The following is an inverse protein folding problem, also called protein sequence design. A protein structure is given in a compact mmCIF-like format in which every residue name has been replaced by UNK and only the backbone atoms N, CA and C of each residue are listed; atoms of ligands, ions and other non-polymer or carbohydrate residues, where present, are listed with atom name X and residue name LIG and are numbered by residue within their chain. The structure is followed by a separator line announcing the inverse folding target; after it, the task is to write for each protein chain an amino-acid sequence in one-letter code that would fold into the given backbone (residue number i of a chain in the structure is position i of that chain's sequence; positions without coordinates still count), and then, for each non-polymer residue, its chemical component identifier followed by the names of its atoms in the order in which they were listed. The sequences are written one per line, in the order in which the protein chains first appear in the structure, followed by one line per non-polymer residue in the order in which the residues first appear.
data_IF_178843895682
#
_entry.id   IF_178843895682
#
_cell.length_a   1.000
_cell.length_b   1.000
_cell.length_c   1.000
_cell.angle_alpha   90.00
_cell.angle_beta   90.00
_cell.angle_gamma   90.00
#
_symmetry.space_group_name_H-M   'P 1'
#
loop_
_entity.id
_entity.type
_entity.pdbx_description
1 polymer ?
#
# COMPACT_ATOMS: atom_id res chain seq x y z
N UNK A 1 17.85 -7.61 23.56
CA UNK A 1 16.65 -7.60 23.75
C UNK A 1 15.83 -6.78 23.18
N UNK A 2 14.37 -6.98 22.47
CA UNK A 2 13.47 -6.29 21.61
C UNK A 2 12.83 -5.65 22.78
N UNK A 3 12.91 -4.45 22.63
CA UNK A 3 11.92 -3.37 23.92
C UNK A 3 10.80 -3.67 23.67
N UNK A 4 10.20 -3.72 24.64
CA UNK A 4 8.24 -4.03 24.95
C UNK A 4 7.81 -2.63 24.92
N UNK A 5 6.93 -2.01 23.93
CA UNK A 5 6.99 -0.79 24.21
C UNK A 5 5.20 -0.35 24.48
N UNK A 6 4.44 0.68 25.37
CA UNK A 6 3.36 0.78 25.51
C UNK A 6 2.97 2.22 24.24
N UNK A 7 2.49 2.44 23.84
CA UNK A 7 1.62 3.98 23.40
C UNK A 7 1.14 4.19 24.31
N UNK A 8 1.38 5.60 24.94
CA UNK A 8 0.58 6.90 25.81
C UNK A 8 0.18 8.08 25.44
N UNK A 9 -1.24 8.45 25.61
CA UNK A 9 -1.68 9.46 25.45
C UNK A 9 -1.74 9.90 26.68
N UNK A 10 -1.72 11.36 26.97
CA UNK A 10 -2.21 12.30 28.22
C UNK A 10 -1.75 13.78 28.25
N UNK A 11 -2.59 14.71 28.71
CA UNK A 11 -2.56 16.12 28.92
C UNK A 11 -1.64 16.58 29.68
N UNK A 12 -0.69 17.52 29.83
CA UNK A 12 0.26 18.32 30.77
C UNK A 12 -0.46 18.84 31.42
N UNK A 13 -0.37 18.57 33.34
CA UNK A 13 -1.27 19.45 34.33
C UNK A 13 -0.36 20.36 33.95
N UNK A 14 1.00 21.02 33.70
CA UNK A 14 1.78 22.50 33.72
C UNK A 14 0.98 23.43 32.36
N UNK A 15 1.55 22.62 31.16
CA UNK A 15 1.14 23.28 30.03
C UNK A 15 0.16 22.98 29.34
N UNK A 16 -0.98 22.32 29.41
CA UNK A 16 -1.92 21.60 28.94
C UNK A 16 -1.62 21.46 27.28
N UNK A 17 -0.35 21.04 27.03
CA UNK A 17 0.21 20.22 26.17
C UNK A 17 -0.50 18.83 25.61
N UNK A 18 -1.08 18.44 24.58
CA UNK A 18 -1.48 17.04 24.45
C UNK A 18 -0.31 15.77 24.18
N UNK A 19 0.10 15.09 24.66
CA UNK A 19 1.46 14.45 24.35
C UNK A 19 0.77 12.75 24.02
N UNK A 20 2.07 12.62 23.07
CA UNK A 20 1.62 11.21 22.33
C UNK A 20 2.81 10.68 22.22
N UNK A 21 3.31 9.54 23.28
CA UNK A 21 4.69 8.95 23.10
C UNK A 21 5.22 7.44 23.09
N UNK A 22 5.93 6.86 23.02
CA UNK A 22 6.64 5.30 23.18
C UNK A 22 7.34 5.50 23.93
N UNK A 23 6.57 4.73 25.44
CA UNK A 23 7.64 4.55 26.56
C UNK A 23 7.76 2.67 26.32
N UNK A 24 9.36 2.62 26.84
CA UNK A 24 9.64 1.10 27.35
C UNK A 24 8.86 0.97 28.98
N UNK A 25 8.14 -0.32 28.63
CA UNK A 25 7.45 -1.12 29.75
C UNK A 25 8.20 -2.05 30.10
N UNK A 26 7.96 -3.13 31.45
CA UNK A 26 8.20 -4.36 31.47
C UNK A 26 8.00 -5.19 30.60
N UNK A 27 8.47 -6.23 30.41
CA UNK A 27 7.59 -7.66 29.96
C UNK A 27 6.70 -8.36 31.01
N UNK A 28 5.84 -8.99 30.64
CA UNK A 28 5.02 -9.98 30.52
C UNK A 28 5.49 -11.01 31.50
N UNK A 29 5.21 -11.26 32.81
CA UNK A 29 6.07 -12.73 33.71
C UNK A 29 4.76 -13.50 32.79
N UNK A 30 5.88 -14.39 31.77
CA UNK A 30 5.59 -15.11 31.11
C UNK A 30 5.63 -16.69 31.27
N UNK A 31 6.32 -16.59 32.74
CA UNK A 31 6.96 -17.87 33.13
C UNK A 31 6.05 -17.85 34.77
N UNK A 32 4.71 -16.68 35.02
CA UNK A 32 4.69 -17.48 36.05
C UNK A 32 2.98 -18.43 36.18
N UNK A 33 2.89 -19.24 36.46
CA UNK A 33 1.72 -20.80 36.36
C UNK A 33 0.25 -20.24 36.31
N UNK A 34 -0.02 -19.13 36.61
CA UNK A 34 -1.10 -18.65 36.44
C UNK A 34 -1.58 -17.04 36.05
N UNK A 35 -2.49 -16.48 35.36
CA UNK A 35 -2.69 -15.19 34.27
C UNK A 35 -2.51 -14.52 35.58
N UNK A 36 -2.76 -14.28 36.51
CA UNK A 36 -3.29 -13.11 37.48
C UNK A 36 -1.70 -13.03 37.84
N UNK A 37 -1.03 -13.49 37.78
CA UNK A 37 0.72 -13.46 38.62
C UNK A 37 1.64 -13.05 37.37
N UNK A 38 0.87 -12.61 35.75
CA UNK A 38 1.65 -12.37 35.34
C UNK A 38 2.04 -10.69 35.10
N UNK A 39 1.53 -9.75 36.09
CA UNK A 39 1.27 -8.35 36.31
C UNK A 39 3.21 -7.80 36.65
N UNK A 40 3.44 -7.31 36.47
CA UNK A 40 5.27 -6.92 36.42
C UNK A 40 4.46 -5.23 36.73
N UNK A 41 5.44 -4.57 37.47
CA UNK A 41 5.43 -3.17 38.06
C UNK A 41 6.96 -2.81 37.71
N UNK A 42 7.05 -1.39 37.17
CA UNK A 42 8.61 -0.41 37.39
C UNK A 42 8.35 0.60 37.19
N UNK A 43 9.50 1.06 37.22
CA UNK A 43 9.32 2.79 37.59
C UNK A 43 9.07 3.48 36.51
N UNK A 44 8.38 4.44 35.97
CA UNK A 44 8.49 4.93 34.18
C UNK A 44 8.66 6.43 34.83
N UNK A 45 9.32 7.40 33.91
CA UNK A 45 9.51 8.29 33.34
C UNK A 45 9.03 9.20 32.01
N UNK A 46 8.32 10.08 32.12
CA UNK A 46 7.51 10.48 31.15
C UNK A 46 7.64 12.16 31.06
N UNK A 47 8.49 12.85 29.73
CA UNK A 47 8.43 13.98 29.79
C UNK A 47 7.67 14.76 28.78
N UNK A 48 6.85 15.90 29.17
CA UNK A 48 6.61 16.73 28.31
C UNK A 48 6.57 17.32 26.57
N UNK A 49 6.37 17.69 25.70
CA UNK A 49 6.68 17.72 24.63
C UNK A 49 6.85 19.13 24.85
N UNK A 50 5.92 20.07 25.24
CA UNK A 50 5.03 21.47 25.33
C UNK A 50 6.19 22.06 25.95
N UNK A 51 6.11 21.37 27.79
CA UNK A 51 7.16 22.43 28.70
C UNK A 51 8.65 21.72 28.84
N UNK A 52 8.73 20.64 28.59
CA UNK A 52 9.77 19.66 28.83
C UNK A 52 9.90 19.18 30.54
N UNK A 53 8.79 19.59 31.03
CA UNK A 53 8.83 18.95 32.56
C UNK A 53 8.57 17.37 32.67
N UNK A 54 9.38 16.56 33.55
CA UNK A 54 9.53 15.65 33.79
C UNK A 54 9.08 14.85 35.18
N UNK A 55 7.61 14.28 34.86
CA UNK A 55 7.28 13.26 35.61
C UNK A 55 7.51 11.22 35.70
N UNK A 56 7.39 11.52 37.41
CA UNK A 56 7.98 10.44 37.89
C UNK A 56 7.11 8.94 38.36
N UNK A 57 6.69 8.52 38.06
CA UNK A 57 5.87 6.78 38.44
C UNK A 57 6.08 5.52 38.01
N UNK A 58 5.20 4.89 38.47
CA UNK A 58 4.76 3.87 38.57
C UNK A 58 4.11 2.95 36.78
N UNK A 59 4.80 2.21 35.99
CA UNK A 59 3.73 1.48 35.26
C UNK A 59 3.41 0.02 35.63
N UNK A 60 2.23 -0.46 35.76
CA UNK A 60 1.73 -1.40 36.03
C UNK A 60 1.12 -2.38 34.51
N UNK A 61 1.69 -3.38 34.19
CA UNK A 61 1.41 -4.08 33.09
C UNK A 61 0.76 -5.51 33.33
N UNK A 62 -0.46 -5.67 33.12
CA UNK A 62 -0.96 -6.95 32.98
C UNK A 62 -1.44 -7.34 31.72
N UNK A 63 -2.04 -8.49 31.41
CA UNK A 63 -2.23 -9.16 30.40
C UNK A 63 -3.54 -8.32 29.38
N UNK A 64 -4.28 -7.64 30.30
CA UNK A 64 -5.32 -6.33 29.57
C UNK A 64 -5.26 -5.33 29.49
N UNK A 65 -3.65 -4.88 29.90
CA UNK A 65 -3.71 -3.41 29.49
C UNK A 65 -2.79 -3.15 30.45
N UNK A 66 -2.01 -1.51 30.17
CA UNK A 66 -1.33 -1.51 31.00
C UNK A 66 -1.82 -0.08 31.63
N UNK A 67 -1.37 0.52 33.21
CA UNK A 67 -2.21 1.64 34.38
C UNK A 67 -0.84 1.92 34.50
N UNK A 68 -0.86 3.56 34.50
CA UNK A 68 -0.01 4.51 35.33
C UNK A 68 -0.26 5.37 36.71
N UNK A 69 0.98 5.39 37.42
CA UNK A 69 0.46 5.75 38.42
C UNK A 69 1.87 7.07 38.71
N UNK A 70 1.44 8.39 38.65
CA UNK A 70 1.94 9.39 38.50
C UNK A 70 2.58 9.55 40.39
N UNK A 71 3.81 9.96 40.37
CA UNK A 71 4.37 10.45 42.10
C UNK A 71 3.53 11.67 42.11
N UNK A 72 3.04 12.29 43.47
CA UNK A 72 2.38 13.52 43.94
C UNK A 72 3.83 14.33 44.02
N UNK A 73 3.05 15.76 43.91
CA UNK A 73 2.19 16.46 43.31
C UNK A 73 1.24 16.38 43.01
N UNK A 74 1.55 15.50 41.10
CA UNK A 74 0.68 15.61 40.29
C UNK A 74 -0.33 14.46 40.38
N UNK A 75 -1.63 14.66 39.78
CA UNK A 75 -2.71 13.23 39.27
C UNK A 75 -3.20 13.81 38.20
N UNK A 76 -3.21 13.19 36.93
CA UNK A 76 -3.41 12.76 36.26
C UNK A 76 -3.66 11.74 35.35
N UNK A 77 -4.65 11.81 34.45
CA UNK A 77 -4.51 10.36 33.74
C UNK A 77 -3.69 9.90 32.61
N UNK A 78 -3.08 8.65 32.39
CA UNK A 78 -2.47 8.48 31.18
C UNK A 78 -3.35 7.05 30.61
N UNK A 79 -3.59 7.43 29.65
CA UNK A 79 -4.28 6.10 28.50
C UNK A 79 -2.88 5.66 27.79
N UNK A 80 -2.81 4.51 28.12
CA UNK A 80 -1.76 3.55 27.65
C UNK A 80 -2.48 2.13 26.77
N UNK A 81 -1.91 1.90 25.54
CA UNK A 81 -2.23 0.93 24.75
C UNK A 81 -1.39 -0.47 25.29
N UNK A 82 -1.78 -1.93 24.97
CA UNK A 82 -1.41 -2.48 25.62
C UNK A 82 -0.31 -2.81 24.75
N UNK A 83 0.97 -3.15 25.66
CA UNK A 83 1.98 -2.83 25.09
C UNK A 83 2.76 -4.43 24.08
N UNK A 84 3.44 -3.57 22.54
CA UNK A 84 3.79 -4.69 21.83
C UNK A 84 5.37 -4.74 22.20
N UNK A 85 6.28 -6.05 21.41
CA UNK A 85 7.55 -6.10 21.50
C UNK A 85 7.34 -4.85 20.14
N UNK A 86 8.61 -3.87 20.08
CA UNK A 86 9.33 -2.86 19.04
C UNK A 86 9.69 -3.82 18.27
N UNK A 87 9.33 -3.79 16.90
CA UNK A 87 9.50 -4.33 15.94
C UNK A 87 11.18 -4.41 15.53
N UNK A 88 11.69 -5.61 15.89
CA UNK A 88 13.36 -5.48 15.74
C UNK A 88 13.80 -5.46 14.51
N UNK A 89 15.07 -4.72 14.13
CA UNK A 89 15.29 -4.22 13.32
C UNK A 89 15.29 -5.52 11.59
N UNK A 90 15.04 -6.29 12.22
CA UNK A 90 14.91 -7.46 11.24
C UNK A 90 13.38 -7.83 10.79
N UNK A 91 12.34 -7.32 12.05
CA UNK A 91 10.81 -7.39 11.49
C UNK A 91 10.62 -5.71 10.82
N UNK A 92 11.17 -4.53 10.77
CA UNK A 92 11.23 -3.49 9.93
C UNK A 92 11.94 -4.12 8.82
N UNK A 93 12.42 -5.35 8.59
CA UNK A 93 12.91 -5.57 6.98
C UNK A 93 12.07 -6.09 6.43
N UNK A 94 10.51 -6.66 6.94
CA UNK A 94 9.94 -7.66 6.19
C UNK A 94 8.91 -6.69 4.93
N UNK A 95 8.51 -5.83 4.95
CA UNK A 95 7.50 -5.37 3.86
C UNK A 95 8.36 -4.06 3.38
N UNK A 96 9.23 -4.69 1.88
CA UNK A 96 9.53 -4.09 0.69
C UNK A 96 8.31 -4.21 0.10
N UNK A 97 8.23 -2.91 -0.35
CA UNK A 97 6.92 -2.80 -1.43
C UNK A 97 7.88 -3.70 -2.86
N UNK A 98 6.71 -4.03 -3.49
CA UNK A 98 7.32 -4.70 -4.80
C UNK A 98 8.16 -3.35 -5.69
N UNK A 99 8.60 -4.38 -7.07
CA UNK A 99 9.28 -3.16 -7.63
C UNK A 99 8.57 -2.35 -8.61
N UNK A 100 7.31 -2.82 -9.15
CA UNK A 100 6.30 -2.23 -9.81
C UNK A 100 4.94 -2.70 -9.56
N UNK A 101 4.33 -1.74 -8.31
CA UNK A 101 3.29 -1.89 -7.79
C UNK A 101 2.00 -1.26 -8.79
N UNK A 102 2.29 -0.66 -10.15
CA UNK A 102 1.24 -0.84 -11.11
C UNK A 102 0.76 -1.73 -11.96
N UNK A 103 1.99 -2.68 -12.37
CA UNK A 103 1.79 -4.14 -12.88
C UNK A 103 0.81 -4.47 -12.07
N UNK A 104 1.33 -5.28 -10.92
CA UNK A 104 0.20 -5.84 -9.53
C UNK A 104 -1.56 -5.40 -9.90
N UNK A 105 -1.55 -3.97 -9.48
CA UNK A 105 -2.90 -3.54 -9.33
C UNK A 105 -3.30 -3.37 -10.53
N UNK A 106 -2.61 -3.19 -12.19
CA UNK A 106 -3.42 -3.56 -13.27
C UNK A 106 -3.78 -4.81 -13.47
N UNK A 107 -3.54 -5.76 -13.39
CA UNK A 107 -3.57 -7.13 -13.14
C UNK A 107 -4.63 -7.26 -12.40
N UNK A 108 -4.36 -6.87 -10.73
CA UNK A 108 -5.51 -7.85 -9.80
C UNK A 108 -6.85 -6.68 -10.22
N UNK A 109 -7.09 -5.20 -10.64
CA UNK A 109 -8.14 -4.74 -11.37
C UNK A 109 -8.62 -5.47 -12.13
N UNK A 110 -7.90 -5.66 -12.88
CA UNK A 110 -8.59 -6.41 -14.58
C UNK A 110 -8.88 -8.54 -14.18
N UNK A 111 -8.85 -8.65 -13.24
CA UNK A 111 -9.02 -9.91 -12.77
C UNK A 111 -10.22 -9.41 -11.60
N UNK A 112 -10.87 -8.54 -10.61
CA UNK A 112 -11.78 -8.10 -10.29
C UNK A 112 -12.58 -7.40 -11.20
N UNK A 113 -12.76 -6.80 -12.25
CA UNK A 113 -13.37 -6.62 -12.84
C UNK A 113 -13.97 -7.82 -13.80
N UNK A 114 -13.36 -8.90 -13.80
CA UNK A 114 -13.97 -9.79 -14.54
C UNK A 114 -14.42 -10.96 -13.77
N UNK A 115 -14.59 -10.46 -12.51
CA UNK A 115 -15.53 -11.16 -11.34
C UNK A 115 -17.16 -10.73 -11.30
N UNK A 116 -16.87 -9.30 -11.91
CA UNK A 116 -18.79 -8.82 -11.74
C UNK A 116 -19.42 -10.03 -12.20
N UNK A 117 -20.93 -9.76 -11.70
CA UNK A 117 -21.38 -10.63 -12.18
C UNK A 117 -21.81 -12.19 -11.58
N UNK A 118 -20.47 -12.17 -11.13
CA UNK A 118 -20.23 -14.17 -10.29
C UNK A 118 -21.44 -14.28 -9.27
N UNK A 119 -20.90 -15.50 -9.82
CA UNK A 119 -22.77 -15.84 -8.66
C UNK A 119 -22.49 -15.88 -7.24
N UNK A 120 -23.45 -15.12 -6.85
CA UNK A 120 -23.96 -14.68 -5.19
C UNK A 120 -23.91 -16.03 -4.48
N UNK A 121 -24.01 -16.05 -3.06
CA UNK A 121 -24.81 -17.08 -2.37
C UNK A 121 -26.33 -16.88 -2.30
N UNK A 122 -27.60 -17.98 -2.47
CA UNK A 122 -28.69 -17.54 -2.95
C UNK A 122 -29.35 -16.19 -1.76
N UNK A 123 -28.99 -16.06 -0.61
CA UNK A 123 -29.65 -15.39 0.38
C UNK A 123 -29.07 -13.62 0.48
N UNK A 124 -28.09 -13.96 -0.98
CA UNK A 124 -27.71 -11.92 -0.27
C UNK A 124 -27.08 -11.86 -2.08
N UNK A 125 -27.47 -11.41 -2.84
CA UNK A 125 -27.78 -11.71 -4.08
C UNK A 125 -26.11 -10.42 -4.99
N UNK A 126 -25.79 -9.76 -4.14
CA UNK A 126 -24.86 -8.83 -4.25
C UNK A 126 -23.22 -9.48 -3.54
N UNK A 127 -23.58 -10.11 -2.54
CA UNK A 127 -22.39 -10.38 -1.94
C UNK A 127 -21.06 -10.81 -2.41
N UNK A 128 -20.73 -10.99 -3.56
CA UNK A 128 -19.87 -11.03 -4.18
C UNK A 128 -19.32 -9.71 -5.19
N UNK A 129 -20.17 -8.83 -5.29
CA UNK A 129 -19.99 -7.50 -5.85
C UNK A 129 -19.73 -6.81 -4.99
N UNK A 130 -19.84 -6.82 -3.52
CA UNK A 130 -19.26 -5.92 -2.18
C UNK A 130 -18.04 -7.14 -2.17
N UNK A 131 -18.03 -8.07 -2.08
CA UNK A 131 -16.22 -8.42 -2.15
C UNK A 131 -15.62 -8.01 -3.21
N UNK A 132 -15.72 -7.64 -4.47
CA UNK A 132 -15.41 -7.18 -5.32
C UNK A 132 -14.62 -5.90 -5.20
N UNK A 133 -15.95 -5.11 -5.02
CA UNK A 133 -16.17 -3.50 -4.80
C UNK A 133 -14.88 -3.29 -3.84
N UNK A 134 -14.91 -3.95 -2.30
CA UNK A 134 -13.69 -4.47 -1.29
C UNK A 134 -12.39 -4.14 -1.69
N UNK A 135 -12.18 -5.37 -2.92
CA UNK A 135 -11.01 -5.67 -3.27
C UNK A 135 -10.39 -4.74 -4.03
N UNK A 136 -11.19 -3.97 -4.55
CA UNK A 136 -10.79 -2.95 -5.80
C UNK A 136 -10.50 -1.67 -5.10
N UNK A 137 -10.80 -1.22 -3.46
CA UNK A 137 -10.37 -0.54 -2.77
C UNK A 137 -9.09 -0.62 -2.02
N UNK A 138 -8.76 -2.09 -1.58
CA UNK A 138 -7.80 -2.32 -0.94
C UNK A 138 -6.57 -2.55 -2.01
N UNK A 139 -6.81 -3.03 -3.35
CA UNK A 139 -5.98 -3.00 -4.26
C UNK A 139 -4.96 -1.02 -4.58
N UNK A 140 -6.21 -0.34 -4.47
CA UNK A 140 -5.49 0.88 -4.30
C UNK A 140 -4.74 1.56 -3.37
N UNK A 141 -5.29 0.88 -2.09
CA UNK A 141 -4.64 1.05 -1.22
C UNK A 141 -3.40 1.04 -1.01
N UNK A 142 -3.03 -0.18 -1.54
CA UNK A 142 -1.44 -1.41 -1.40
C UNK A 142 -0.97 -0.50 -2.75
N UNK A 143 -1.28 0.11 -4.20
CA UNK A 143 -0.68 0.67 -4.89
C UNK A 143 -0.32 2.00 -4.93
N UNK A 144 -1.12 2.90 -4.25
CA UNK A 144 -0.68 4.51 -3.46
C UNK A 144 0.62 4.24 -2.69
N UNK A 145 0.34 3.31 -1.74
CA UNK A 145 1.60 3.20 -0.64
C UNK A 145 2.96 2.74 -0.78
N UNK A 146 2.94 1.36 -1.88
CA UNK A 146 3.93 0.90 -2.14
C UNK A 146 4.41 1.52 -3.16
N UNK A 147 3.87 2.60 -4.51
CA UNK A 147 4.54 3.62 -4.72
C UNK A 147 4.98 4.90 -4.45
N UNK A 148 4.21 5.35 -3.28
CA UNK A 148 5.13 6.11 -2.44
C UNK A 148 5.81 5.66 -1.41
N UNK A 149 5.97 4.35 -1.10
CA UNK A 149 7.73 4.54 -0.44
C UNK A 149 8.16 3.87 -1.67
N UNK A 150 8.31 3.38 -2.49
CA UNK A 150 9.36 3.07 -3.42
C UNK A 150 10.16 4.53 -4.10
N UNK A 151 9.38 5.27 -4.00
CA UNK A 151 10.11 6.57 -4.24
C UNK A 151 10.41 7.49 -3.24
N UNK A 152 10.28 7.39 -2.60
CA UNK A 152 11.24 7.82 -1.14
C UNK A 152 12.21 6.88 -0.50
N UNK A 153 12.19 5.75 -0.65
CA UNK A 153 13.25 5.01 -0.95
C UNK A 153 14.57 5.32 -2.14
N UNK A 154 14.05 5.44 -2.96
CA UNK A 154 14.72 6.00 -4.02
C UNK A 154 15.24 7.10 -5.02
N UNK A 155 14.15 8.06 -4.19
CA UNK A 155 14.95 10.18 -4.93
C UNK A 155 14.46 10.40 -3.44
N UNK A 156 15.98 11.29 -3.67
CA UNK A 156 15.88 12.20 -2.77
C UNK A 156 15.37 13.33 -2.57
N UNK A 157 15.14 14.05 -3.91
CA UNK A 157 14.13 15.02 -4.27
C UNK A 157 12.42 14.66 -3.49
N UNK A 158 11.83 13.29 -3.49
CA UNK A 158 10.67 13.12 -3.22
C UNK A 158 11.05 12.81 -1.26
N UNK A 159 11.58 12.71 -0.57
CA UNK A 159 12.30 12.84 0.22
C UNK A 159 12.13 14.44 1.26
N UNK A 160 12.92 14.97 0.50
CA UNK A 160 13.20 16.69 0.30
C UNK A 160 11.56 17.18 0.37
N UNK A 161 11.02 17.12 -0.38
CA UNK A 161 9.20 17.66 -0.98
C UNK A 161 8.11 17.02 0.36
N UNK A 162 8.85 15.98 1.12
CA UNK A 162 7.73 15.43 1.88
C UNK A 162 7.99 16.11 3.00
N UNK A 163 9.65 16.09 3.61
CA UNK A 163 10.42 16.56 4.77
C UNK A 163 9.96 18.64 5.02
N UNK A 164 9.52 19.12 3.78
CA UNK A 164 9.35 20.67 3.21
C UNK A 164 8.01 20.94 3.63
N UNK A 165 6.66 20.29 2.78
CA UNK A 165 5.35 20.37 2.29
C UNK A 165 4.69 19.55 3.17
N UNK A 166 5.38 18.36 3.76
CA UNK A 166 4.07 17.52 4.63
C UNK A 166 4.26 17.62 6.24
N UNK A 167 3.59 18.46 6.91
CA UNK A 167 3.74 18.86 7.89
C UNK A 167 4.03 17.89 9.42
N UNK A 168 3.18 16.96 9.05
CA UNK A 168 3.83 15.40 10.31
C UNK A 168 4.99 14.63 9.60
N UNK A 169 5.87 15.35 8.47
CA UNK A 169 6.87 14.78 8.37
C UNK A 169 8.33 15.37 8.60
N UNK A 170 7.44 16.99 8.34
CA UNK A 170 8.40 18.43 8.98
C UNK A 170 8.97 18.86 9.82
N UNK A 171 7.97 18.32 10.95
CA UNK A 171 8.31 18.30 12.70
C UNK A 171 9.24 17.21 13.32
N UNK A 172 9.43 16.18 12.46
CA UNK A 172 10.61 15.27 12.79
C UNK A 172 12.00 16.06 12.83
N UNK A 173 12.58 15.47 14.38
CA UNK A 173 14.10 15.88 14.56
C UNK A 173 14.93 15.04 14.73
N UNK A 174 16.04 14.88 13.27
CA UNK A 174 16.90 14.29 13.86
C UNK A 174 18.36 14.43 14.48
N UNK A 175 18.77 13.63 15.49
CA UNK A 175 20.11 13.84 15.96
C UNK A 175 21.08 13.31 15.06
N UNK A 176 21.88 14.73 15.20
CA UNK A 176 23.69 14.35 14.27
C UNK A 176 24.03 12.58 14.89
N UNK A 177 23.78 12.05 16.08
CA UNK A 177 24.30 10.56 16.60
C UNK A 177 23.68 10.00 15.31
N UNK A 178 22.33 10.12 15.51
CA UNK A 178 21.28 8.69 14.22
C UNK A 178 22.23 9.06 12.95
N UNK A 179 22.24 10.67 12.32
CA UNK A 179 22.68 10.53 10.94
C UNK A 179 23.98 9.99 11.17
N UNK A 180 24.80 9.84 11.50
CA UNK A 180 26.07 9.67 11.82
C UNK A 180 26.24 7.79 11.58
N UNK A 181 25.49 7.19 12.63
CA UNK A 181 25.79 5.96 12.67
C UNK A 181 24.41 4.91 11.36
N UNK A 182 23.80 5.69 10.90
CA UNK A 182 22.21 5.71 10.41
C UNK A 182 22.04 6.28 8.84
N UNK A 183 23.04 5.95 8.13
CA UNK A 183 23.05 7.29 6.38
C UNK A 183 21.85 7.16 5.94
N UNK A 184 20.78 6.14 6.16
CA UNK A 184 19.72 6.09 5.66
C UNK A 184 18.44 6.48 6.55
N UNK A 185 18.44 6.97 8.03
CA UNK A 185 17.77 7.49 8.88
C UNK A 185 16.90 7.87 8.21
N UNK A 186 16.87 9.22 7.74
CA UNK A 186 15.83 10.14 7.15
C UNK A 186 14.47 8.85 6.36
N UNK A 187 15.43 7.98 5.18
CA UNK A 187 14.41 7.38 4.46
C UNK A 187 13.57 6.06 5.42
N UNK A 188 14.98 5.87 6.31
CA UNK A 188 13.68 5.10 7.31
C UNK A 188 12.46 5.51 8.02
N UNK A 189 12.78 6.62 8.66
CA UNK A 189 11.90 7.14 9.55
C UNK A 189 10.91 7.50 8.68
N UNK A 190 10.93 8.10 7.44
CA UNK A 190 9.74 8.41 6.18
C UNK A 190 9.20 7.20 6.15
N UNK A 191 9.81 6.01 6.01
CA UNK A 191 9.14 4.82 5.67
C UNK A 191 8.72 4.23 6.58
N UNK A 192 8.60 3.94 7.36
CA UNK A 192 8.24 3.62 9.48
C UNK A 192 6.78 4.60 9.26
N UNK A 193 6.70 5.93 8.71
CA UNK A 193 5.59 6.59 9.07
C UNK A 193 4.92 6.47 7.93
N UNK A 194 4.79 6.27 6.86
CA UNK A 194 3.82 5.79 5.68
C UNK A 194 3.86 4.72 5.59
N UNK A 195 4.12 3.15 6.08
CA UNK A 195 4.05 2.60 6.83
C UNK A 195 2.80 1.91 7.70
N UNK A 196 2.33 3.40 8.45
CA UNK A 196 1.12 3.36 9.30
C UNK A 196 -0.17 4.21 8.66
N UNK A 197 -0.21 4.95 7.43
CA UNK A 197 -1.12 5.80 6.70
C UNK A 197 -1.87 4.77 6.06
N UNK A 198 -3.29 4.96 6.65
CA UNK A 198 -4.42 4.03 5.72
C UNK A 198 -4.46 4.92 4.63
N UNK A 199 -4.19 4.37 3.26
CA UNK A 199 -4.28 5.40 2.31
C UNK A 199 -5.45 5.36 1.44
N UNK A 200 -6.66 4.44 1.91
CA UNK A 200 -8.12 4.76 1.75
C UNK A 200 -8.46 6.00 1.94
N UNK A 201 -8.13 6.59 3.33
CA UNK A 201 -8.26 8.07 3.47
C UNK A 201 -7.73 8.66 2.36
N UNK A 202 -8.51 8.74 1.25
CA UNK A 202 -8.21 9.44 -0.03
C UNK A 202 -7.60 11.25 0.16
N UNK A 203 -8.05 12.35 1.19
CA UNK A 203 -7.50 12.94 1.97
C UNK A 203 -5.94 13.27 2.21
N UNK A 204 -6.09 12.31 3.03
CA UNK A 204 -4.59 12.34 3.46
C UNK A 204 -3.66 11.51 2.03
N UNK A 205 -4.17 10.48 1.30
CA UNK A 205 -3.21 10.07 0.30
C UNK A 205 -3.56 11.39 -0.42
N UNK A 206 -4.34 12.54 -1.27
CA UNK A 206 -4.04 13.06 -1.81
C UNK A 206 -2.83 14.49 -1.65
N UNK A 207 -2.83 14.56 -0.21
CA UNK A 207 -1.75 15.54 0.28
C UNK A 207 -0.55 15.02 0.50
N UNK A 208 -0.08 13.61 0.61
CA UNK A 208 0.78 13.07 0.25
C UNK A 208 1.51 13.64 -1.00
N UNK A 209 0.36 12.86 -1.93
CA UNK A 209 0.82 12.46 -2.98
C UNK A 209 1.26 14.34 -3.68
N UNK A 210 0.45 15.20 -3.30
CA UNK A 210 0.48 16.65 -3.81
C UNK A 210 1.52 17.24 -2.77
N UNK A 211 2.42 16.55 -1.81
CA UNK A 211 3.64 17.23 -1.06
C UNK A 211 4.68 15.77 -1.82
N UNK A 212 4.61 14.97 -2.41
CA UNK A 212 5.93 14.42 -3.03
C UNK A 212 6.17 14.76 -4.17
N UNK A 213 4.58 14.79 -4.86
CA UNK A 213 4.93 14.83 -6.43
C UNK A 213 4.15 15.71 -7.46
N UNK A 214 3.39 17.05 -6.38
CA UNK A 214 2.56 17.78 -7.37
C UNK A 214 1.57 17.33 -7.66
N UNK A 215 0.61 15.52 -7.38
CA UNK A 215 0.05 15.26 -8.30
C UNK A 215 -1.29 15.40 -7.44
N UNK A 216 -1.76 15.62 -7.91
CA UNK A 216 -3.76 15.59 -7.73
C UNK A 216 -4.48 14.30 -7.85
N UNK A 217 -4.68 13.25 -7.14
CA UNK A 217 -5.26 12.08 -7.08
C UNK A 217 -6.71 11.98 -7.75
N UNK A 218 -7.31 12.89 -7.32
CA UNK A 218 -8.76 13.35 -7.61
C UNK A 218 -8.93 14.63 -8.53
N UNK A 219 -8.90 14.85 -9.88
CA UNK A 219 -8.45 16.30 -10.52
C UNK A 219 -9.99 17.13 -10.75
N UNK A 220 -11.05 16.38 -10.83
CA UNK A 220 -12.50 17.04 -10.94
C UNK A 220 -13.26 16.28 -9.86
N UNK A 221 -14.15 17.19 -9.24
CA UNK A 221 -15.06 16.92 -8.25
C UNK A 221 -15.92 15.69 -8.23
N UNK A 222 -16.38 15.14 -9.26
CA UNK A 222 -17.45 14.37 -9.84
C UNK A 222 -16.39 12.78 -9.40
N UNK A 223 -15.41 12.71 -9.83
CA UNK A 223 -14.73 11.46 -9.55
C UNK A 223 -14.02 11.25 -7.70
N UNK A 224 -13.64 12.85 -7.66
CA UNK A 224 -13.64 12.96 -6.06
C UNK A 224 -15.23 12.31 -5.21
N UNK A 225 -15.26 12.84 -5.41
CA UNK A 225 -17.13 12.23 -5.16
C UNK A 225 -17.60 11.38 -4.66
N UNK A 226 -17.40 10.50 -6.03
CA UNK A 226 -17.41 9.31 -6.01
C UNK A 226 -15.97 8.31 -5.26
N UNK A 227 -15.33 8.75 -5.39
CA UNK A 227 -14.53 8.12 -4.56
C UNK A 227 -14.56 8.01 -3.16
N UNK A 228 -15.08 9.27 -2.72
CA UNK A 228 -14.97 9.47 -1.62
C UNK A 228 -16.37 8.81 -0.80
N UNK A 229 -16.94 8.54 -1.48
CA UNK A 229 -18.67 7.66 -1.21
C UNK A 229 -18.09 6.32 -1.25
N UNK A 230 -17.37 5.91 -2.06
CA UNK A 230 -17.13 4.51 -2.12
C UNK A 230 -16.26 4.12 -0.83
N UNK A 231 -15.11 4.78 -0.04
CA UNK A 231 -14.41 4.65 1.05
C UNK A 231 -15.27 4.75 1.83
N UNK A 232 -16.51 5.60 2.42
CA UNK A 232 -16.94 5.69 3.16
C UNK A 232 -18.14 4.55 3.52
N UNK A 233 -18.47 3.49 1.75
CA UNK A 233 -18.84 2.62 2.09
C UNK A 233 -18.03 1.30 2.56
N UNK A 234 -17.01 0.94 2.11
CA UNK A 234 -16.10 0.06 2.32
C UNK A 234 -16.29 -0.32 3.94
N UNK A 235 -16.33 0.71 4.86
CA UNK A 235 -16.22 0.36 6.11
C UNK A 235 -17.40 -0.54 6.47
N UNK A 236 -18.69 -0.32 6.36
CA UNK A 236 -19.72 -1.41 6.26
C UNK A 236 -19.98 -2.89 5.16
N UNK A 237 -19.31 -2.04 4.33
CA UNK A 237 -18.78 -3.84 3.72
C UNK A 237 -17.68 -4.88 4.26
N UNK A 238 -16.70 -4.56 4.74
CA UNK A 238 -15.83 -5.11 5.39
C UNK A 238 -16.15 -5.32 6.73
N UNK A 239 -16.74 -4.53 7.80
CA UNK A 239 -16.63 -4.99 8.99
C UNK A 239 -18.45 -4.99 9.30
N UNK A 240 -19.43 -4.94 8.67
CA UNK A 240 -20.87 -5.22 9.06
C UNK A 240 -21.43 -5.74 7.51
N UNK A 241 -20.54 -6.31 6.81
CA UNK A 241 -20.93 -7.00 5.64
C UNK A 241 -22.09 -6.24 5.06
N UNK A 242 -21.90 -4.47 4.62
CA UNK A 242 -22.39 -4.23 4.14
C UNK A 242 -23.69 -3.71 4.50
N UNK A 243 -23.89 -4.12 5.78
CA UNK A 243 -24.58 -3.08 6.80
C UNK A 243 -24.32 -2.19 7.74
N UNK A 244 -25.43 -1.15 7.28
CA UNK A 244 -25.19 0.31 8.49
C UNK A 244 -25.28 -0.22 9.57
N UNK A 245 -24.79 1.27 10.09
CA UNK A 245 -25.45 1.15 11.92
C UNK A 245 -26.15 0.98 12.42
N UNK A 246 -27.48 1.31 11.62
CA UNK A 246 -28.96 1.62 11.62
C UNK A 246 -29.50 -0.28 11.52
N UNK A 247 -28.75 -1.66 10.36
CA UNK A 247 -29.10 -2.85 10.73
C UNK A 247 -29.62 -2.48 8.99
N UNK A 248 -29.59 -1.29 8.30
CA UNK A 248 -29.74 -1.50 7.04
C UNK A 248 -29.09 -2.08 6.33
N UNK A 249 -28.96 -2.87 5.21
CA UNK A 249 -28.48 -3.96 4.08
C UNK A 249 -28.48 -2.66 3.38
N UNK A 250 -27.42 -2.34 2.70
CA UNK A 250 -26.99 -2.32 1.08
C UNK A 250 -27.15 -2.79 0.34
N UNK A 251 -27.91 -2.19 -1.34
CA UNK A 251 -28.28 -3.31 -2.37
C UNK A 251 -28.31 -2.60 -3.57
N UNK A 252 -27.46 -1.69 -3.23
CA UNK A 252 -26.95 -0.56 -4.67
C UNK A 252 -25.75 -1.37 -4.95
N UNK A 253 -24.80 -2.28 -4.96
CA UNK A 253 -23.97 -2.94 -5.24
C UNK A 253 -24.23 -4.16 -6.72
N UNK A 254 -24.98 -3.41 -7.65
CA UNK A 254 -25.03 -3.83 -8.84
C UNK A 254 -24.01 -4.13 -10.06
N UNK A 255 -23.99 -4.45 -10.58
CA UNK A 255 -22.57 -4.73 -11.88
C UNK A 255 -22.14 -3.50 -12.08
N UNK A 256 -23.15 -2.49 -13.08
CA UNK A 256 -23.02 -0.95 -13.21
C UNK A 256 -22.29 -0.45 -12.10
N UNK A 257 -22.58 -0.49 -10.85
CA UNK A 257 -21.96 0.75 -9.61
C UNK A 257 -20.60 -0.09 -9.37
N UNK A 258 -20.42 -1.33 -9.42
CA UNK A 258 -19.13 -2.00 -9.24
C UNK A 258 -17.87 -2.01 -10.24
N UNK A 259 -18.27 -1.99 -11.42
CA UNK A 259 -17.60 -1.48 -12.74
C UNK A 259 -17.27 0.20 -12.93
N UNK A 260 -18.34 0.59 -12.50
CA UNK A 260 -18.28 2.24 -12.51
C UNK A 260 -17.03 2.54 -11.26
N UNK A 261 -16.96 1.97 -10.07
CA UNK A 261 -15.74 1.63 -9.29
C UNK A 261 -14.14 2.06 -9.06
N UNK A 262 -14.27 0.29 -9.92
CA UNK A 262 -12.86 -0.28 -10.76
C UNK A 262 -12.56 0.89 -11.65
N UNK A 263 -13.18 1.23 -12.49
CA UNK A 263 -12.51 1.86 -13.38
C UNK A 263 -12.49 3.44 -12.90
N UNK A 264 -12.96 3.88 -11.91
CA UNK A 264 -12.28 5.39 -11.25
C UNK A 264 -10.91 4.98 -10.82
N UNK A 265 -11.10 3.64 -9.70
CA UNK A 265 -9.61 3.83 -9.37
C UNK A 265 -8.39 3.60 -10.23
N UNK A 266 -8.89 2.64 -10.98
CA UNK A 266 -8.10 2.59 -12.04
C UNK A 266 -7.48 4.03 -13.30
N UNK A 267 -7.98 5.01 -13.35
CA UNK A 267 -8.17 5.58 -13.54
C UNK A 267 -7.30 6.71 -12.95
N UNK A 268 -7.25 6.39 -11.75
CA UNK A 268 -6.32 7.03 -10.44
C UNK A 268 -5.31 6.58 -11.00
N UNK A 269 -5.23 5.17 -10.89
CA UNK A 269 -3.61 4.42 -10.86
C UNK A 269 -3.32 5.02 -12.08
N UNK A 270 -3.06 4.76 -13.09
CA UNK A 270 -3.08 5.44 -14.44
C UNK A 270 -2.41 6.66 -14.58
N UNK A 271 -3.06 7.66 -13.73
CA UNK A 271 -3.10 8.45 -13.63
C UNK A 271 -1.11 9.21 -12.76
N UNK A 272 -1.33 8.54 -11.78
CA UNK A 272 -0.13 8.55 -10.65
C UNK A 272 0.99 8.11 -12.25
N UNK A 273 0.62 6.60 -12.76
CA UNK A 273 1.50 5.62 -13.13
C UNK A 273 2.16 7.34 -14.41
N UNK A 274 1.16 7.72 -15.24
CA UNK A 274 1.94 8.65 -16.36
C UNK A 274 2.26 10.04 -15.85
N UNK A 275 2.29 10.39 -14.63
CA UNK A 275 2.84 11.74 -14.14
C UNK A 275 3.64 11.40 -13.65
N UNK A 276 4.21 10.21 -13.19
CA UNK A 276 5.54 9.69 -12.52
C UNK A 276 6.67 8.90 -13.61
N UNK A 277 6.23 8.89 -14.56
CA UNK A 277 6.90 8.26 -15.87
C UNK A 277 7.63 9.96 -16.33
N UNK A 278 9.21 9.96 -15.96
CA UNK A 278 9.31 11.18 -16.45
C UNK A 278 8.97 11.34 -17.82
N UNK A 279 9.28 13.14 -18.07
CA UNK A 279 8.97 13.53 -19.12
C UNK A 279 10.48 13.10 -20.07
N UNK A 280 10.97 12.43 -19.57
CA UNK A 280 12.21 11.93 -20.52
C UNK A 280 11.76 11.33 -21.98
N UNK A 281 10.61 11.20 -22.31
CA UNK A 281 10.30 10.66 -23.27
C UNK A 281 9.08 12.40 -23.66
N UNK A 282 9.95 13.14 -23.76
CA UNK A 282 9.78 14.14 -24.99
C UNK A 282 9.89 14.07 -26.17
N UNK A 283 8.90 13.58 -26.72
CA UNK A 283 8.71 13.46 -27.94
C UNK A 283 8.14 11.82 -28.73
N UNK A 284 8.05 10.85 -27.75
CA UNK A 284 7.34 9.61 -28.34
C UNK A 284 6.06 9.68 -28.30
N UNK A 285 4.86 10.60 -28.95
CA UNK A 285 3.90 10.32 -28.70
C UNK A 285 3.21 8.56 -29.22
N UNK A 286 3.33 7.91 -28.11
CA UNK A 286 2.76 6.39 -28.30
C UNK A 286 1.21 6.70 -29.01
N UNK A 287 1.31 6.06 -30.02
CA UNK A 287 0.07 6.45 -30.99
C UNK A 287 -0.69 5.38 -30.42
N UNK A 288 -2.12 5.69 -30.24
CA UNK A 288 -3.00 4.15 -29.29
C UNK A 288 -2.50 3.17 -30.55
N UNK A 289 -1.77 2.02 -29.52
CA UNK A 289 -1.79 0.87 -30.77
C UNK A 289 -3.68 0.75 -30.70
N UNK A 290 -3.99 0.73 -31.46
CA UNK A 290 -5.28 0.01 -31.67
C UNK A 290 -4.84 -0.89 -31.68
N UNK A 291 -5.15 -2.41 -30.89
CA UNK A 291 -5.36 -3.47 -31.09
C UNK A 291 -6.15 -4.11 -31.89
N UNK A 292 -5.25 -4.50 -33.45
CA UNK A 292 -6.01 -5.09 -34.05
C UNK A 292 -6.13 -4.10 -35.39
N UNK A 293 -5.18 -3.63 -36.47
CA UNK A 293 -5.12 -3.67 -37.63
C UNK A 293 -4.02 -3.20 -38.22
N UNK A 294 -2.98 -4.14 -38.30
CA UNK A 294 -1.65 -4.47 -38.98
C UNK A 294 -1.49 -5.15 -39.96
N UNK A 295 -2.45 -5.23 -41.01
CA UNK A 295 -2.58 -5.89 -42.22
C UNK A 295 -3.53 -5.40 -43.42
N UNK A 296 -2.98 -4.37 -43.71
CA UNK A 296 -3.66 -4.21 -45.41
C UNK A 296 -3.26 -2.07 -45.45
N UNK A 297 -2.11 -1.82 -46.02
CA UNK A 297 -1.73 -0.87 -46.41
C UNK A 297 -0.53 -0.53 -46.58
N UNK A 298 0.28 -1.75 -47.68
CA UNK A 298 1.65 -1.15 -48.76
C UNK A 298 1.67 -2.74 -49.27
N UNK A 299 1.45 -2.66 -50.92
CA UNK A 299 1.75 -3.16 -51.62
C UNK A 299 3.09 -4.20 -51.61
N UNK A 300 2.47 -5.56 -51.48
CA UNK A 300 3.84 -7.04 -51.18
C UNK A 300 5.08 -6.79 -52.32
N UNK A 301 5.85 -6.26 -50.91
CA UNK A 301 7.70 -6.39 -51.59
C UNK A 301 7.81 -7.52 -50.83
N UNK A 302 8.51 -8.80 -51.32
CA UNK A 302 8.79 -10.00 -51.05
C UNK A 302 9.60 -9.99 -49.84
N UNK A 303 9.19 -9.87 -48.32
CA UNK A 303 9.80 -10.91 -47.65
C UNK A 303 10.80 -11.87 -47.53
N UNK A 304 12.04 -12.29 -47.74
CA UNK A 304 12.49 -13.24 -47.86
C UNK A 304 11.87 -14.64 -46.76
N UNK A 305 11.50 -15.82 -46.90
CA UNK A 305 11.34 -17.18 -46.26
C UNK A 305 12.27 -16.60 -44.90
N UNK A 306 11.76 -16.76 -43.73
CA UNK A 306 12.09 -17.63 -42.53
C UNK A 306 12.79 -18.85 -42.87
N UNK A 307 14.31 -18.72 -42.46
CA UNK A 307 14.55 -20.18 -42.40
C UNK A 307 14.12 -21.65 -41.19
N UNK A 308 14.53 -22.39 -41.74
CA UNK A 308 13.51 -23.11 -40.57
C UNK A 308 13.74 -23.33 -39.13
N UNK A 309 13.14 -23.32 -38.18
CA UNK A 309 13.47 -23.01 -36.97
C UNK A 309 13.71 -24.14 -36.34
N UNK A 310 15.08 -23.54 -34.87
CA UNK A 310 15.83 -24.43 -34.45
C UNK A 310 16.99 -23.99 -34.10
N UNK A 311 17.04 -22.81 -33.94
CA UNK A 311 18.25 -21.77 -34.19
C UNK A 311 17.97 -20.23 -33.91
N UNK A 312 18.44 -19.77 -32.32
CA UNK A 312 18.49 -18.68 -32.10
C UNK A 312 19.15 -17.68 -32.63
N UNK A 313 19.21 -16.79 -33.23
CA UNK A 313 19.93 -15.77 -34.52
C UNK A 313 19.99 -14.38 -33.18
N UNK A 314 21.05 -13.86 -33.22
CA UNK A 314 21.70 -12.65 -32.88
C UNK A 314 21.97 -11.81 -33.86
N UNK A 315 21.41 -9.89 -33.59
CA UNK A 315 21.16 -8.59 -34.39
C UNK A 315 22.84 -9.02 -35.42
N UNK A 316 23.40 -9.62 -34.40
CA UNK A 316 25.00 -9.68 -35.90
C UNK A 316 25.31 -10.65 -36.75
N UNK A 317 24.04 -11.38 -36.72
CA UNK A 317 24.12 -12.55 -37.48
C UNK A 317 24.44 -14.04 -37.50
N UNK A 318 24.78 -14.25 -36.13
CA UNK A 318 25.54 -15.65 -35.80
C UNK A 318 24.57 -16.05 -34.74
N UNK A 319 24.32 -17.25 -34.56
CA UNK A 319 23.13 -18.08 -34.14
C UNK A 319 23.96 -19.08 -33.27
N UNK A 320 22.82 -19.37 -32.17
CA UNK A 320 23.18 -20.25 -30.86
C UNK A 320 22.18 -21.48 -31.06
N UNK A 321 22.88 -22.43 -30.89
CA UNK A 321 22.14 -24.09 -31.20
C UNK A 321 22.48 -24.41 -29.39
N UNK A 322 21.34 -24.68 -28.62
CA UNK A 322 21.36 -25.21 -27.43
C UNK A 322 20.99 -26.30 -27.59
N UNK A 323 21.73 -27.26 -27.11
CA UNK A 323 21.28 -29.45 -26.90
C UNK A 323 20.41 -29.15 -25.90
N UNK A 324 19.70 -30.28 -25.97
CA UNK A 324 18.58 -30.38 -24.97
C UNK A 324 19.29 -30.76 -23.91
N UNK A 325 19.50 -30.38 -22.49
CA UNK A 325 20.07 -31.01 -21.27
C UNK A 325 19.87 -32.55 -20.89
N UNK A 326 18.52 -32.61 -21.14
CA UNK A 326 18.01 -33.89 -20.75
C UNK A 326 16.39 -34.46 -21.55
N UNK A 327 16.12 -35.52 -21.70
CA UNK A 327 14.91 -36.10 -22.30
C UNK A 327 13.62 -35.45 -21.80
N UNK A 328 13.15 -34.87 -22.85
CA UNK A 328 11.99 -34.42 -22.74
C UNK A 328 12.31 -32.25 -22.55
N UNK A 329 13.26 -32.21 -22.36
CA UNK A 329 13.38 -30.49 -22.09
C UNK A 329 12.96 -29.87 -23.28
N UNK A 330 11.83 -28.95 -23.05
CA UNK A 330 11.28 -28.00 -23.85
C UNK A 330 11.72 -26.64 -23.23
N UNK A 331 12.46 -25.63 -23.95
CA UNK A 331 12.74 -24.39 -23.74
C UNK A 331 11.68 -23.27 -24.20
N UNK A 332 10.68 -22.26 -22.79
CA UNK A 332 10.15 -21.53 -22.49
C UNK A 332 9.28 -20.85 -24.28
N UNK A 333 10.43 -20.71 -24.93
CA UNK A 333 9.78 -20.26 -25.92
C UNK A 333 9.44 -21.02 -27.40
N UNK A 334 9.11 -22.28 -27.02
CA UNK A 334 8.18 -23.43 -27.75
C UNK A 334 6.78 -22.89 -27.44
N UNK A 335 6.64 -22.65 -26.58
CA UNK A 335 5.08 -21.75 -26.16
C UNK A 335 3.93 -20.81 -26.96
N UNK A 336 5.43 -20.07 -27.76
CA UNK A 336 3.97 -19.10 -28.80
C UNK A 336 3.96 -19.39 -30.04
N UNK A 337 3.03 -19.92 -29.94
CA UNK A 337 1.63 -20.48 -30.83
C UNK A 337 1.22 -19.56 -31.58
N UNK A 338 0.93 -18.65 -33.01
CA UNK A 338 0.21 -17.86 -33.19
C UNK A 338 -1.25 -18.36 -33.35
N UNK A 339 -2.08 -17.73 -32.47
CA UNK A 339 -3.55 -18.17 -32.94
C UNK A 339 -3.96 -18.18 -34.10
N UNK A 340 -4.62 -18.78 -35.08
CA UNK A 340 -4.89 -18.78 -36.19
C UNK A 340 -6.44 -18.77 -36.04
N UNK A 341 -7.16 -17.86 -36.66
CA UNK A 341 -8.46 -17.29 -36.32
C UNK A 341 -8.78 -18.18 -37.41
N UNK A 342 -10.35 -18.91 -36.69
CA UNK A 342 -10.80 -19.31 -37.42
C UNK A 342 -12.06 -18.39 -38.31
N UNK A 343 -11.89 -18.98 -39.81
CA UNK A 343 -12.09 -18.29 -40.51
C UNK A 343 -13.18 -19.38 -41.69
N UNK A 344 -14.41 -19.33 -41.41
CA UNK A 344 -15.96 -19.90 -42.34
C UNK A 344 -14.60 -20.08 -43.49
N UNK A 345 -15.36 -21.40 -44.30
CA UNK A 345 -15.82 -20.73 -46.23
C UNK A 345 -16.40 -22.67 -46.40
N UNK A 346 -17.67 -22.14 -46.65
CA UNK A 346 -18.69 -23.07 -47.12
C UNK A 346 -17.80 -23.22 -48.33
N UNK A 347 -18.23 -24.80 -49.21
CA UNK A 347 -18.91 -25.12 -50.29
C UNK A 347 -17.80 -24.76 -52.05
N UNK A 348 -16.92 -26.22 -51.77
CA UNK A 348 -17.93 -26.56 -53.16
C UNK A 348 -17.37 -28.30 -53.37
#
# INVERSE_FOLDING_TARGET
MQNFISHITWDCPECGCFNEQAIEVPELNFTAENISDWTVADIVEIICDGCGFEYFGHVFVYAAGTDFEIEGPHSFSISGEMPMYEPGPEDELYYNPPDDPYSIADEALGHLKGMIGAPSPITDAQFVNRLVFTGAISILEAYLGDTLINAVQSNEAVRTRLLTNYPDLGKEMFSAVELAKEPNAITKRIVAKLKRVLFHNLEVATNLYQSAFGITLEPDKELRDRLFNAMKRRHDCVHRNGCQVDGKKLDDFDDQYVESIIDAIWGVARRVENELLPAAYGGLVCEPQTRGAYLAARGAESAEKQPKRGRLWLNDGSCIRRRPSWRNHVWAYDFVWPARMMAERSVC
#
